data_IF_382544978382
#
_entry.id   IF_382544978382
#
_cell.length_a   1.000
_cell.length_b   1.000
_cell.length_c   1.000
_cell.angle_alpha   90.00
_cell.angle_beta   90.00
_cell.angle_gamma   90.00
#
_symmetry.space_group_name_H-M   'P 1'
#
loop_
_entity.id
_entity.type
_entity.pdbx_description
1 polymer ?
#
# COMPACT_ATOMS: atom_id res chain seq x y z
N UNK A 1 -36.68 -63.68 25.68
CA UNK A 1 -36.08 -62.81 24.63
C UNK A 1 -35.58 -61.28 25.62
N UNK A 2 -34.42 -61.27 25.82
CA UNK A 2 -33.81 -60.33 25.99
C UNK A 2 -33.37 -59.12 25.38
N UNK A 3 -33.84 -57.88 24.98
CA UNK A 3 -33.22 -56.87 23.77
C UNK A 3 -32.35 -56.53 24.31
N UNK A 4 -30.67 -56.88 24.06
CA UNK A 4 -29.86 -55.70 24.61
C UNK A 4 -29.49 -54.79 23.83
N UNK A 5 -29.69 -53.42 24.53
CA UNK A 5 -29.76 -52.10 23.80
C UNK A 5 -28.68 -52.03 23.98
N UNK A 6 -27.54 -51.56 23.16
CA UNK A 6 -26.79 -50.94 22.95
C UNK A 6 -26.37 -49.53 23.17
N UNK A 7 -25.86 -49.00 24.28
CA UNK A 7 -25.74 -48.10 25.16
C UNK A 7 -24.43 -47.32 24.48
N UNK A 8 -23.71 -47.99 23.97
CA UNK A 8 -21.87 -47.32 23.43
C UNK A 8 -22.48 -46.58 21.93
N UNK A 9 -23.63 -46.60 21.32
CA UNK A 9 -23.92 -45.47 19.87
C UNK A 9 -24.61 -44.29 20.39
N UNK A 10 -25.39 -44.33 21.87
CA UNK A 10 -26.21 -43.57 22.01
C UNK A 10 -25.02 -42.28 22.01
N UNK A 11 -24.26 -42.87 23.51
CA UNK A 11 -23.31 -41.76 24.61
C UNK A 11 -22.40 -41.29 22.84
N UNK A 12 -22.39 -41.69 21.82
CA UNK A 12 -21.03 -41.20 20.61
C UNK A 12 -21.78 -39.86 20.21
N UNK A 13 -23.35 -40.51 19.90
CA UNK A 13 -24.18 -39.17 19.46
C UNK A 13 -24.60 -37.65 20.34
N UNK A 14 -24.48 -38.54 21.38
CA UNK A 14 -24.53 -37.40 22.45
C UNK A 14 -23.68 -35.95 22.73
N UNK A 15 -22.47 -37.06 22.78
CA UNK A 15 -21.36 -36.04 22.43
C UNK A 15 -20.64 -35.37 21.60
N UNK A 16 -21.30 -35.42 20.07
CA UNK A 16 -20.75 -34.86 18.85
C UNK A 16 -21.75 -33.83 18.61
N UNK A 17 -23.22 -33.81 19.35
CA UNK A 17 -24.02 -32.72 19.20
C UNK A 17 -23.64 -31.73 20.12
N UNK A 18 -23.22 -31.88 21.37
CA UNK A 18 -22.67 -31.16 21.79
C UNK A 18 -21.77 -30.66 21.66
N UNK A 19 -20.69 -30.97 21.06
CA UNK A 19 -19.53 -30.52 20.39
C UNK A 19 -19.76 -29.49 19.42
N UNK A 20 -20.81 -29.99 18.91
CA UNK A 20 -21.07 -29.10 17.49
C UNK A 20 -22.09 -27.96 18.03
N UNK A 21 -22.93 -27.60 19.30
CA UNK A 21 -23.34 -26.69 20.11
C UNK A 21 -22.39 -25.26 20.51
N UNK A 22 -21.30 -25.99 20.88
CA UNK A 22 -20.31 -25.14 21.48
C UNK A 22 -19.88 -24.98 20.36
N UNK A 23 -19.71 -24.69 19.56
CA UNK A 23 -18.54 -24.40 17.86
C UNK A 23 -20.56 -23.36 17.25
N UNK A 24 -20.91 -23.37 17.79
CA UNK A 24 -22.27 -22.82 17.26
C UNK A 24 -22.15 -21.03 17.91
N UNK A 25 -21.97 -21.04 19.43
CA UNK A 25 -22.07 -20.33 20.55
C UNK A 25 -21.31 -18.57 20.19
N UNK A 26 -20.21 -18.98 19.78
CA UNK A 26 -19.59 -17.96 19.78
C UNK A 26 -19.06 -16.72 18.53
N UNK A 27 -20.21 -16.77 17.60
CA UNK A 27 -20.18 -15.77 16.51
C UNK A 27 -20.61 -14.48 17.34
N UNK A 28 -19.55 -13.81 17.83
CA UNK A 28 -19.57 -12.42 17.92
C UNK A 28 -19.81 -11.51 16.83
N UNK A 29 -21.52 -11.36 16.87
CA UNK A 29 -21.25 -10.01 15.44
C UNK A 29 -20.80 -8.85 15.93
N UNK A 30 -19.83 -8.31 15.85
CA UNK A 30 -19.67 -7.08 15.97
C UNK A 30 -20.93 -5.91 15.48
N UNK A 31 -21.27 -5.31 15.91
CA UNK A 31 -22.08 -4.41 15.74
C UNK A 31 -21.20 -2.91 15.22
N UNK A 32 -21.31 -2.65 13.71
CA UNK A 32 -20.34 -1.74 13.38
C UNK A 32 -21.17 -0.37 13.02
N UNK A 33 -20.95 1.04 13.59
CA UNK A 33 -22.04 2.18 13.38
C UNK A 33 -20.90 2.55 12.06
N UNK A 34 -21.83 3.28 11.35
CA UNK A 34 -21.15 3.72 9.66
C UNK A 34 -21.56 5.43 9.91
N UNK A 35 -21.18 6.30 9.93
CA UNK A 35 -21.40 7.87 9.61
C UNK A 35 -20.43 8.38 8.23
N UNK A 36 -21.01 8.48 7.67
CA UNK A 36 -20.73 9.58 6.31
C UNK A 36 -20.31 10.68 7.14
N UNK A 37 -18.93 11.21 6.84
CA UNK A 37 -17.92 12.50 6.99
C UNK A 37 -18.03 13.50 5.82
N UNK A 38 -17.58 12.74 4.81
CA UNK A 38 -17.64 13.57 3.62
C UNK A 38 -18.04 12.86 1.84
N UNK A 39 -18.61 13.51 1.07
CA UNK A 39 -17.96 13.26 -0.40
C UNK A 39 -17.18 13.42 -0.83
N UNK A 40 -16.14 12.98 -1.54
CA UNK A 40 -15.12 13.05 -2.01
C UNK A 40 -15.51 12.06 -4.03
N UNK A 41 -14.28 13.02 -4.61
CA UNK A 41 -13.99 12.48 -6.01
C UNK A 41 -12.98 11.64 -5.86
N UNK A 42 -12.84 10.22 -6.21
CA UNK A 42 -11.83 9.54 -6.16
C UNK A 42 -10.90 9.48 -5.51
N UNK A 43 -11.28 9.17 -3.99
CA UNK A 43 -10.33 9.55 -2.31
C UNK A 43 -9.57 8.25 -3.00
N UNK A 44 -8.01 8.70 -2.50
CA UNK A 44 -7.33 7.07 -2.79
C UNK A 44 -6.37 7.49 -1.86
N UNK A 45 -5.59 8.79 -0.91
CA UNK A 45 -4.75 7.93 0.09
C UNK A 45 -5.62 8.92 1.33
N UNK A 46 -5.04 8.94 2.79
CA UNK A 46 -5.98 10.35 4.05
C UNK A 46 -4.46 9.50 4.84
N UNK A 47 -4.61 10.64 6.09
CA UNK A 47 -3.78 10.67 6.93
C UNK A 47 -4.15 11.41 8.40
N UNK A 48 -4.49 10.98 9.71
CA UNK A 48 -4.96 11.67 10.68
C UNK A 48 -3.18 13.01 10.47
N UNK A 49 -3.93 14.09 10.56
CA UNK A 49 -3.33 15.10 11.49
C UNK A 49 -3.12 15.47 12.71
N UNK A 50 -4.45 15.18 13.29
CA UNK A 50 -4.71 15.09 14.68
C UNK A 50 -6.00 14.66 15.01
N UNK A 51 -6.73 14.00 16.36
CA UNK A 51 -7.67 13.49 16.35
C UNK A 51 -9.18 13.71 15.21
N UNK A 52 -9.10 14.78 15.26
CA UNK A 52 -9.83 15.83 14.84
C UNK A 52 -9.61 15.89 13.35
N UNK A 53 -8.96 15.79 12.78
CA UNK A 53 -8.64 16.12 10.97
C UNK A 53 -7.86 15.04 10.06
N UNK A 54 -8.54 15.13 9.65
CA UNK A 54 -7.88 13.64 8.22
C UNK A 54 -7.78 14.81 7.06
N UNK A 55 -6.20 14.48 6.75
CA UNK A 55 -5.61 14.82 5.21
C UNK A 55 -5.87 13.52 4.01
N UNK A 56 -6.39 14.76 3.41
CA UNK A 56 -7.02 13.51 1.94
C UNK A 56 -6.56 13.83 0.46
N UNK A 57 -6.29 12.84 -0.49
CA UNK A 57 -5.75 13.23 -1.94
C UNK A 57 -6.96 12.68 -2.59
N UNK A 58 -7.67 13.47 -3.05
CA UNK A 58 -8.56 13.07 -4.60
C UNK A 58 -7.14 12.41 -5.57
N UNK A 59 -7.84 11.22 -6.55
CA UNK A 59 -6.57 10.96 -7.54
C UNK A 59 -6.44 12.10 -8.89
N UNK A 60 -7.56 13.04 -8.66
CA UNK A 60 -7.83 13.67 -10.08
C UNK A 60 -7.42 15.19 -9.60
N UNK A 61 -6.32 15.20 -8.21
CA UNK A 61 -5.54 16.50 -8.44
C UNK A 61 -5.82 17.55 -7.06
N UNK A 62 -6.73 16.83 -6.29
CA UNK A 62 -7.04 17.81 -5.44
C UNK A 62 -6.31 17.12 -3.59
N UNK A 63 -6.13 18.15 -2.75
CA UNK A 63 -5.43 17.74 -1.38
C UNK A 63 -6.84 18.39 -0.60
N UNK A 64 -7.59 17.67 0.66
CA UNK A 64 -8.63 18.43 1.48
C UNK A 64 -8.28 17.76 2.85
N UNK A 65 -8.27 18.71 3.61
CA UNK A 65 -8.56 18.51 4.71
C UNK A 65 -9.47 18.43 5.47
N UNK A 66 -10.03 17.82 6.55
CA UNK A 66 -11.92 17.22 6.99
C UNK A 66 -11.26 17.24 8.35
N UNK A 67 -12.29 18.09 8.87
CA UNK A 67 -13.05 18.04 10.34
C UNK A 67 -13.64 17.10 10.25
N UNK A 68 -13.81 15.89 10.87
CA UNK A 68 -14.37 14.74 11.15
C UNK A 68 -15.63 15.09 12.15
N UNK A 69 -15.74 16.00 13.22
CA UNK A 69 -16.34 16.11 13.76
C UNK A 69 -18.08 17.24 12.89
N UNK A 70 -16.96 18.27 12.41
CA UNK A 70 -18.21 19.74 11.57
C UNK A 70 -17.60 19.45 10.35
N UNK A 71 -17.62 18.72 9.87
CA UNK A 71 -17.76 17.87 8.07
C UNK A 71 -17.21 19.34 7.87
N UNK A 72 -16.50 20.08 8.03
CA UNK A 72 -15.80 21.21 7.07
C UNK A 72 -14.45 20.54 6.39
N UNK A 73 -14.97 20.95 5.05
CA UNK A 73 -13.65 20.59 3.96
C UNK A 73 -12.70 21.65 3.44
N UNK A 74 -11.81 21.66 3.61
CA UNK A 74 -11.02 22.99 3.16
C UNK A 74 -9.90 22.22 2.04
N UNK A 75 -9.95 22.66 0.84
CA UNK A 75 -9.00 22.58 -0.24
C UNK A 75 -7.94 23.20 -0.18
N UNK A 76 -6.61 22.30 -0.03
CA UNK A 76 -5.53 22.92 -0.05
C UNK A 76 -4.87 23.08 -1.31
N UNK A 77 -4.18 23.89 -2.09
CA UNK A 77 -3.42 24.42 -2.81
C UNK A 77 -1.72 23.77 -2.80
N UNK A 78 -1.30 23.09 -4.04
CA UNK A 78 -0.50 22.52 -4.33
C UNK A 78 0.49 22.92 -5.28
N UNK A 79 1.60 22.48 -5.75
CA UNK A 79 2.92 22.73 -6.74
C UNK A 79 2.93 21.53 -7.13
N UNK A 80 2.71 20.51 -7.27
CA UNK A 80 2.40 18.93 -7.33
C UNK A 80 2.83 19.35 -9.24
N UNK A 81 3.92 18.50 -10.31
CA UNK A 81 3.27 18.60 -11.57
C UNK A 81 2.77 16.82 -11.53
N UNK A 82 2.05 16.72 -12.05
CA UNK A 82 1.06 15.27 -12.01
C UNK A 82 0.08 15.15 -12.85
N UNK A 83 0.39 13.89 -13.76
CA UNK A 83 -0.41 13.29 -14.60
C UNK A 83 -1.69 12.55 -14.24
N UNK A 84 -2.66 13.22 -14.73
CA UNK A 84 -4.26 11.89 -14.53
C UNK A 84 -4.42 10.93 -15.71
N UNK A 85 -3.67 9.73 -15.57
CA UNK A 85 -3.33 8.99 -16.46
C UNK A 85 -4.08 7.30 -16.00
N UNK A 86 -4.64 7.05 -16.08
CA UNK A 86 -5.56 5.75 -16.09
C UNK A 86 -5.66 5.61 -14.23
N UNK A 87 -4.71 4.78 -13.87
CA UNK A 87 -4.56 4.76 -12.22
C UNK A 87 -3.55 5.68 -11.68
N UNK A 88 -3.51 6.53 -12.43
CA UNK A 88 -2.32 7.71 -11.41
C UNK A 88 -3.32 9.08 -11.28
N UNK A 89 -2.25 9.97 -10.69
CA UNK A 89 -2.78 11.29 -10.40
C UNK A 89 -2.22 11.16 -8.99
N UNK A 90 -2.88 11.93 -8.06
CA UNK A 90 -2.39 11.68 -6.59
C UNK A 90 -2.73 10.92 -5.55
N UNK A 91 -2.00 10.04 -5.72
CA UNK A 91 -1.96 8.79 -4.36
C UNK A 91 -2.03 8.84 -3.12
N UNK A 92 -1.04 7.93 -2.59
CA UNK A 92 -1.06 8.31 -1.07
C UNK A 92 -0.41 9.53 -0.37
N UNK A 93 -0.60 9.76 1.11
CA UNK A 93 -0.57 11.13 1.91
C UNK A 93 -0.10 10.26 3.29
N UNK A 94 0.66 10.86 4.12
CA UNK A 94 1.02 10.38 5.29
C UNK A 94 1.42 11.55 5.78
N UNK A 95 0.51 12.01 6.73
CA UNK A 95 0.96 12.98 7.82
C UNK A 95 2.16 12.60 9.26
N UNK A 96 3.20 13.16 9.33
CA UNK A 96 3.64 13.13 11.07
C UNK A 96 4.42 14.21 11.37
N UNK A 97 4.20 14.46 12.30
CA UNK A 97 5.38 15.58 13.25
C UNK A 97 5.29 17.02 11.75
N UNK A 98 4.33 17.57 11.69
CA UNK A 98 3.80 18.89 10.76
C UNK A 98 4.68 18.30 9.04
N UNK A 99 5.24 17.37 9.13
CA UNK A 99 5.57 17.21 7.83
C UNK A 99 4.23 16.36 6.98
N UNK A 100 4.24 16.46 5.47
CA UNK A 100 3.87 15.43 4.60
C UNK A 100 4.50 14.60 3.70
N UNK A 101 4.15 13.59 3.39
CA UNK A 101 4.75 12.36 2.53
C UNK A 101 3.60 12.65 1.31
N UNK A 102 3.71 12.56 0.20
CA UNK A 102 3.01 12.33 -0.43
C UNK A 102 3.16 11.58 -1.90
N UNK A 103 2.65 10.29 -2.23
CA UNK A 103 2.94 10.08 -3.82
C UNK A 103 2.14 9.94 -4.84
N UNK A 104 2.70 9.99 -5.79
CA UNK A 104 1.84 10.37 -7.15
C UNK A 104 2.62 10.25 -8.40
N UNK A 105 1.89 10.19 -9.26
CA UNK A 105 2.19 9.89 -10.65
C UNK A 105 2.78 11.27 -11.30
N UNK A 106 4.02 11.36 -11.54
CA UNK A 106 4.86 12.48 -11.67
C UNK A 106 4.62 12.47 -13.12
N UNK A 107 4.47 14.31 -13.87
CA UNK A 107 4.02 13.95 -15.27
C UNK A 107 5.98 14.43 -15.67
N UNK A 108 6.01 13.09 -16.94
CA UNK A 108 7.59 13.63 -16.99
C UNK A 108 8.02 13.50 -18.97
N UNK A 109 6.30 14.33 -18.82
CA UNK A 109 6.62 14.22 -20.46
C UNK A 109 6.11 13.39 -21.42
N UNK A 110 5.31 13.68 -23.02
CA UNK A 110 5.36 12.72 -23.49
C UNK A 110 4.61 11.68 -23.23
N UNK A 111 3.14 11.77 -22.29
CA UNK A 111 2.67 10.63 -21.82
C UNK A 111 3.35 9.58 -20.69
N UNK A 112 4.68 9.76 -20.55
CA UNK A 112 5.45 9.36 -19.48
C UNK A 112 5.66 9.70 -18.21
N UNK A 113 5.25 8.69 -17.25
CA UNK A 113 4.71 9.26 -15.98
C UNK A 113 5.84 8.27 -15.04
N UNK A 114 6.36 8.77 -13.70
CA UNK A 114 7.23 8.20 -12.82
C UNK A 114 6.02 8.03 -11.65
N UNK A 115 5.81 6.69 -10.63
CA UNK A 115 6.01 7.14 -9.20
C UNK A 115 7.05 7.92 -8.56
N UNK A 116 6.67 8.76 -8.09
CA UNK A 116 7.30 10.26 -7.63
C UNK A 116 6.87 10.41 -6.10
N UNK A 117 7.99 10.74 -5.28
CA UNK A 117 7.52 11.10 -3.51
C UNK A 117 8.10 12.47 -3.55
N UNK A 118 6.96 13.35 -2.89
CA UNK A 118 7.30 14.40 -2.72
C UNK A 118 7.08 14.75 -1.06
N UNK A 119 7.86 15.83 -0.96
CA UNK A 119 7.42 15.96 0.94
C UNK A 119 7.02 17.77 1.44
N UNK A 120 6.63 18.35 2.21
CA UNK A 120 6.23 19.55 2.35
C UNK A 120 5.97 19.51 4.11
N UNK A 121 5.79 20.74 4.39
CA UNK A 121 5.02 21.30 5.80
C UNK A 121 3.89 21.21 5.27
N UNK A 122 3.32 21.13 6.44
CA UNK A 122 1.76 21.62 6.91
C UNK A 122 1.73 23.22 6.65
N UNK A 123 0.82 23.40 5.75
CA UNK A 123 0.20 24.63 5.57
C UNK A 123 -1.02 24.52 5.00
N UNK A 124 -2.22 25.32 5.52
CA UNK A 124 -3.80 25.05 4.99
C UNK A 124 -3.79 26.10 4.36
N UNK A 125 -3.19 26.69 3.71
CA UNK A 125 -3.13 27.86 2.38
C UNK A 125 -2.47 27.07 1.37
N UNK A 126 -1.43 26.47 1.20
CA UNK A 126 -0.98 25.90 -0.30
C UNK A 126 0.25 24.96 0.59
N UNK A 127 0.36 23.80 0.11
CA UNK A 127 1.66 23.05 0.12
C UNK A 127 2.53 22.93 -1.01
N UNK A 128 3.43 23.54 -0.46
CA UNK A 128 4.72 23.57 -1.60
C UNK A 128 6.04 22.25 -1.21
N UNK A 129 5.31 21.56 -2.03
CA UNK A 129 6.10 20.22 -2.12
C UNK A 129 7.45 20.18 -2.82
N UNK A 130 8.66 19.67 -2.64
CA UNK A 130 9.68 19.37 -2.75
C UNK A 130 9.58 17.87 -3.34
N UNK A 131 10.64 16.88 -4.64
CA UNK A 131 10.61 15.80 -4.48
C UNK A 131 11.83 15.39 -4.07
N UNK A 132 11.59 14.48 -3.29
CA UNK A 132 12.60 13.28 -2.48
C UNK A 132 12.86 12.07 -3.56
N UNK A 133 12.25 11.62 -3.96
CA UNK A 133 12.51 10.05 -5.26
C UNK A 133 11.99 10.64 -6.42
N UNK A 134 12.00 9.79 -7.69
CA UNK A 134 11.44 9.18 -8.77
C UNK A 134 11.84 8.61 -9.47
N UNK A 135 11.08 7.31 -9.42
CA UNK A 135 11.15 6.44 -10.27
C UNK A 135 11.78 6.68 -11.12
N UNK A 136 12.23 5.34 -11.90
CA UNK A 136 13.45 5.60 -12.91
C UNK A 136 13.37 3.99 -13.87
N UNK A 137 13.07 4.10 -15.08
CA UNK A 137 12.87 5.09 -16.15
C UNK A 137 11.01 5.36 -16.18
N UNK A 138 10.55 6.67 -16.43
CA UNK A 138 9.28 6.62 -16.55
C UNK A 138 8.58 6.29 -18.16
N UNK A 139 7.59 5.82 -17.48
CA UNK A 139 6.52 4.49 -18.69
C UNK A 139 5.64 5.53 -19.05
N UNK A 140 4.87 5.26 -20.48
CA UNK A 140 3.94 5.27 -20.72
C UNK A 140 3.15 4.71 -20.30
N UNK A 141 2.48 4.62 -19.40
CA UNK A 141 1.73 3.58 -19.22
C UNK A 141 0.45 4.32 -17.80
N UNK A 142 -0.70 3.87 -17.79
CA UNK A 142 -1.56 4.02 -16.96
C UNK A 142 -1.58 2.94 -15.78
N UNK A 143 -0.61 1.95 -15.53
CA UNK A 143 -0.98 0.92 -14.75
C UNK A 143 -0.21 1.08 -14.39
N UNK A 144 -0.73 0.29 -12.96
CA UNK A 144 0.21 -0.08 -11.55
C UNK A 144 1.32 0.78 -10.98
N UNK A 145 0.91 1.35 -10.44
CA UNK A 145 1.69 2.63 -9.81
C UNK A 145 2.20 2.39 -8.41
N UNK A 146 1.25 1.65 -7.64
CA UNK A 146 2.02 0.59 -6.68
C UNK A 146 1.06 2.12 -5.50
N UNK A 147 2.76 2.95 -5.23
CA UNK A 147 1.94 3.87 -4.84
C UNK A 147 2.24 4.44 -3.17
N UNK A 148 2.01 3.05 -2.71
CA UNK A 148 1.84 3.19 -1.02
C UNK A 148 2.75 3.38 0.06
N UNK A 149 2.71 4.37 0.65
CA UNK A 149 3.74 4.68 1.85
C UNK A 149 3.55 3.82 3.30
N UNK A 150 4.59 4.22 3.77
CA UNK A 150 4.78 3.75 4.88
C UNK A 150 5.73 4.37 5.85
N UNK A 151 6.01 4.88 7.21
CA UNK A 151 7.22 5.46 7.82
C UNK A 151 7.47 4.01 8.86
N UNK A 152 8.85 3.82 8.56
CA UNK A 152 9.19 3.07 9.93
C UNK A 152 10.55 3.84 10.67
N UNK A 153 10.36 4.43 11.52
CA UNK A 153 11.42 5.34 12.53
C UNK A 153 11.67 6.54 11.40
N UNK A 154 13.20 5.95 10.92
CA UNK A 154 13.49 7.38 10.37
C UNK A 154 13.37 7.54 8.53
N UNK A 155 12.49 6.15 8.02
CA UNK A 155 12.70 5.63 6.77
C UNK A 155 11.27 5.69 6.20
N UNK A 156 11.25 6.34 5.06
CA UNK A 156 10.31 5.67 4.10
C UNK A 156 10.16 4.90 3.33
N UNK A 157 9.19 3.54 3.16
CA UNK A 157 8.96 3.12 2.62
C UNK A 157 8.04 3.13 1.79
N UNK A 158 7.89 3.12 0.67
CA UNK A 158 6.91 3.05 -0.82
C UNK A 158 6.89 1.78 -1.58
N UNK A 159 5.59 1.62 -1.99
CA UNK A 159 5.80 0.53 -3.56
C UNK A 159 5.46 1.28 -4.78
N UNK A 160 6.33 0.78 -5.47
CA UNK A 160 6.78 0.87 -6.67
C UNK A 160 5.72 -0.26 -7.92
N UNK A 161 4.82 0.17 -8.60
CA UNK A 161 4.61 -0.85 -9.27
C UNK A 161 4.83 -0.97 -10.60
N UNK A 162 5.13 -2.22 -11.18
CA UNK A 162 5.29 -2.56 -12.06
C UNK A 162 4.93 -1.87 -13.84
N UNK A 163 4.07 -1.09 -13.81
CA UNK A 163 3.43 0.02 -14.67
C UNK A 163 3.19 -1.17 -15.76
N UNK A 164 2.55 -2.17 -15.92
CA UNK A 164 2.16 -2.93 -16.66
C UNK A 164 3.28 -3.90 -17.39
N UNK A 165 4.30 -3.49 -17.12
CA UNK A 165 5.80 -4.01 -18.12
C UNK A 165 6.26 -5.50 -17.90
N UNK A 166 5.79 -6.23 -16.88
CA UNK A 166 5.53 -7.28 -16.40
C UNK A 166 7.02 -7.50 -15.71
N UNK A 167 8.11 -7.74 -16.48
CA UNK A 167 9.41 -8.31 -16.13
C UNK A 167 10.36 -7.34 -15.79
N UNK A 168 9.59 -5.95 -15.97
CA UNK A 168 10.50 -4.76 -15.54
C UNK A 168 10.81 -4.83 -13.69
N UNK A 169 9.98 -6.16 -13.12
CA UNK A 169 10.08 -6.18 -12.07
C UNK A 169 11.15 -7.20 -11.26
N UNK A 170 11.90 -7.70 -12.18
CA UNK A 170 12.94 -8.60 -12.07
C UNK A 170 14.04 -7.93 -12.30
N UNK A 171 14.48 -6.38 -13.38
CA UNK A 171 15.81 -5.77 -13.25
C UNK A 171 15.53 -4.81 -12.15
N UNK A 172 16.68 -5.12 -11.45
CA UNK A 172 17.30 -3.87 -10.11
C UNK A 172 17.59 -2.98 -10.67
N UNK A 173 17.71 -2.84 -11.82
CA UNK A 173 18.60 -1.62 -12.70
C UNK A 173 17.59 -0.27 -12.75
N UNK A 174 15.95 -0.92 -11.95
CA UNK A 174 14.49 -0.29 -12.66
C UNK A 174 13.92 0.10 -11.22
N UNK A 175 13.09 1.11 -11.00
CA UNK A 175 12.52 1.06 -9.74
C UNK A 175 10.63 0.35 -9.62
N UNK A 176 10.39 0.53 -11.08
CA UNK A 176 9.27 -0.05 -11.32
C UNK A 176 9.06 -2.01 -11.00
N UNK A 177 8.01 -2.25 -10.18
CA UNK A 177 8.23 -3.70 -9.46
C UNK A 177 8.92 -3.65 -8.38
N UNK A 178 9.32 -3.11 -7.59
CA UNK A 178 10.19 -2.78 -6.47
C UNK A 178 9.24 -1.91 -4.99
N UNK A 179 10.04 -2.78 -4.18
CA UNK A 179 9.59 -1.78 -2.70
C UNK A 179 10.80 -0.57 -2.29
N UNK A 180 10.93 0.47 -2.38
CA UNK A 180 11.08 1.81 -2.27
C UNK A 180 11.96 1.83 -0.59
N UNK A 181 13.13 2.02 -0.47
CA UNK A 181 13.45 2.54 0.99
C UNK A 181 14.71 3.57 1.03
N UNK A 182 13.69 4.83 1.46
CA UNK A 182 14.49 5.96 1.50
C UNK A 182 14.85 6.56 2.97
N UNK A 183 15.50 7.63 3.63
CA UNK A 183 15.53 8.03 4.32
C UNK A 183 14.00 9.56 4.45
N UNK A 184 13.55 10.08 5.73
CA UNK A 184 12.89 11.29 5.50
C UNK A 184 12.35 12.23 4.60
N UNK A 185 14.11 12.25 4.36
CA UNK A 185 14.46 13.51 3.50
C UNK A 185 14.91 12.86 2.02
N UNK A 186 14.28 12.11 1.87
CA UNK A 186 15.02 11.44 0.32
C UNK A 186 16.27 10.64 0.09
N UNK A 187 17.46 11.00 1.40
CA UNK A 187 18.53 10.18 0.90
C UNK A 187 18.71 8.80 1.43
N UNK A 188 19.63 7.96 1.15
CA UNK A 188 19.83 6.72 1.00
C UNK A 188 20.16 5.96 2.17
N UNK A 189 19.75 5.13 2.74
CA UNK A 189 20.09 4.33 3.50
C UNK A 189 21.39 3.18 3.30
N UNK A 190 22.50 3.82 4.29
CA UNK A 190 24.02 3.26 3.98
C UNK A 190 23.35 1.24 4.26
N UNK A 191 22.44 0.97 4.76
CA UNK A 191 22.05 -0.18 4.99
C UNK A 191 20.81 -0.86 4.09
N UNK A 192 20.48 -0.33 3.05
CA UNK A 192 20.24 -0.64 2.08
C UNK A 192 20.15 -2.38 1.65
N UNK A 193 19.62 -3.25 0.98
CA UNK A 193 20.59 -4.14 0.40
C UNK A 193 21.75 -3.92 -0.55
N UNK A 194 22.89 -4.25 -0.60
CA UNK A 194 23.93 -4.87 -1.78
C UNK A 194 23.58 -6.71 -2.01
N UNK A 195 23.60 -6.55 -3.38
CA UNK A 195 23.63 -7.82 -4.41
C UNK A 195 25.08 -8.03 -4.81
N UNK A 196 25.90 -9.21 -3.59
CA UNK A 196 26.85 -9.66 -5.37
C UNK A 196 26.65 -9.94 -6.66
N UNK A 197 27.77 -9.28 -7.28
CA UNK A 197 27.51 -9.37 -8.66
C UNK A 197 27.25 -8.81 -9.36
N UNK A 198 26.15 -8.12 -8.58
CA UNK A 198 25.11 -7.01 -9.19
C UNK A 198 25.42 -5.29 -8.87
N UNK A 199 26.10 -4.71 -9.35
CA UNK A 199 27.15 -3.20 -8.67
C UNK A 199 25.95 -2.01 -9.77
N UNK A 200 24.87 -2.40 -10.32
CA UNK A 200 23.92 -1.43 -10.63
C UNK A 200 22.60 -1.97 -10.16
N UNK A 201 22.86 -2.28 -8.91
CA UNK A 201 21.28 -2.78 -8.38
C UNK A 201 20.85 -0.66 -7.77
N UNK A 202 20.38 -0.46 -8.26
CA UNK A 202 19.92 1.02 -7.64
C UNK A 202 19.80 1.26 -5.67
N UNK A 203 20.15 2.06 -5.53
CA UNK A 203 20.33 1.95 -3.82
C UNK A 203 19.18 2.25 -3.26
N UNK A 204 18.11 2.75 -3.97
CA UNK A 204 16.95 2.66 -2.97
C UNK A 204 15.78 1.59 -2.62
N UNK A 205 16.09 0.77 -3.83
CA UNK A 205 15.88 -0.47 -3.47
C UNK A 205 15.94 -1.26 -2.21
N UNK A 206 14.99 -2.05 -2.06
CA UNK A 206 14.61 -2.41 -0.37
C UNK A 206 14.39 -3.90 -0.77
N UNK A 207 13.29 -4.32 -1.66
CA UNK A 207 13.08 -5.51 -2.75
C UNK A 207 12.44 -5.15 -4.08
N UNK A 208 12.49 -6.66 -4.52
CA UNK A 208 11.99 -6.44 -6.33
C UNK A 208 10.89 -7.17 -6.43
N UNK A 209 10.28 -7.64 -7.50
CA UNK A 209 9.40 -8.80 -8.14
C UNK A 209 8.35 -8.49 -7.51
N UNK A 210 6.95 -7.59 -7.50
CA UNK A 210 6.12 -7.34 -7.30
C UNK A 210 5.25 -6.53 -8.51
N UNK A 211 4.21 -7.31 -8.31
CA UNK A 211 3.20 -6.53 -9.30
C UNK A 211 2.76 -5.17 -8.99
N UNK A 212 1.77 -4.86 -8.07
CA UNK A 212 1.06 -3.64 -7.96
C UNK A 212 0.91 -3.41 -6.31
N UNK A 213 1.84 -3.21 -5.24
CA UNK A 213 1.32 -3.39 -4.41
C UNK A 213 0.46 -1.91 -3.56
N UNK A 214 -0.69 -2.76 -3.59
CA UNK A 214 -1.52 -0.85 -2.70
C UNK A 214 -1.98 -1.21 -1.27
N UNK A 215 -1.15 -1.96 -0.91
CA UNK A 215 -1.14 -1.55 0.30
C UNK A 215 0.13 -1.94 1.29
N UNK A 216 0.68 -0.94 2.03
CA UNK A 216 1.97 -1.25 2.93
C UNK A 216 1.70 -0.66 4.16
N UNK A 217 2.16 -1.27 5.17
CA UNK A 217 1.98 -0.60 6.50
C UNK A 217 3.13 -1.24 7.41
N UNK A 218 3.08 -0.40 8.29
CA UNK A 218 3.87 -0.77 9.69
C UNK A 218 2.93 -1.68 10.42
N UNK A 219 3.07 -2.62 10.73
CA UNK A 219 2.65 -3.46 11.76
C UNK A 219 2.92 -2.84 13.50
N UNK A 220 1.83 -2.76 14.23
CA UNK A 220 1.60 -2.18 15.10
C UNK A 220 2.66 -3.17 16.49
N UNK A 221 1.99 -4.79 15.82
CA UNK A 221 2.95 -5.99 16.56
C UNK A 221 4.15 -6.18 17.23
N UNK A 222 5.02 -6.21 15.29
CA UNK A 222 5.99 -6.61 14.94
C UNK A 222 7.33 -5.89 14.69
N UNK A 223 6.24 -4.53 14.43
CA UNK A 223 7.35 -3.45 13.74
C UNK A 223 8.14 -3.72 12.50
N UNK A 224 7.11 -4.83 11.89
CA UNK A 224 7.61 -5.23 10.21
C UNK A 224 6.80 -4.55 9.15
N UNK A 225 7.67 -4.28 8.12
CA UNK A 225 6.45 -3.30 7.26
C UNK A 225 6.19 -4.68 6.30
N UNK A 226 4.12 -4.36 6.19
CA UNK A 226 3.86 -5.31 5.19
C UNK A 226 3.19 -4.68 4.09
N UNK A 227 3.14 -5.45 2.93
CA UNK A 227 2.28 -5.01 2.01
C UNK A 227 0.82 -5.90 1.62
N UNK A 228 0.44 -5.15 1.10
CA UNK A 228 -0.83 -6.44 0.01
C UNK A 228 -0.87 -5.90 -1.77
N UNK A 229 -0.54 -7.02 -2.43
CA UNK A 229 -0.06 -7.04 -3.50
C UNK A 229 -1.21 -7.24 -4.81
N UNK A 230 -1.87 -6.76 -5.51
CA UNK A 230 -2.20 -7.36 -6.78
C UNK A 230 -1.94 -8.27 -7.84
N UNK A 231 -2.83 -9.60 -7.62
CA UNK A 231 -2.60 -10.60 -8.54
C UNK A 231 -3.06 -10.20 -10.17
N UNK A 232 -3.13 -10.86 -11.60
CA UNK A 232 -3.10 -10.73 -12.67
C UNK A 232 -4.38 -11.25 -12.70
N UNK A 233 -5.07 -12.31 -12.67
CA UNK A 233 -5.73 -12.81 -12.88
C UNK A 233 -6.70 -14.05 -12.18
N UNK A 234 -6.40 -13.20 -10.71
CA UNK A 234 -6.52 -13.65 -8.89
C UNK A 234 -5.32 -14.00 -8.14
N UNK A 235 -4.64 -14.15 -6.89
CA UNK A 235 -3.47 -14.28 -7.06
C UNK A 235 -3.10 -13.04 -5.96
N UNK A 236 -4.28 -12.54 -5.36
CA UNK A 236 -3.62 -11.25 -4.69
C UNK A 236 -2.90 -12.04 -3.33
N UNK A 237 -1.85 -11.37 -2.56
CA UNK A 237 -1.58 -12.17 -1.68
C UNK A 237 -1.60 -11.04 -0.96
N UNK A 238 -0.79 -11.14 0.43
CA UNK A 238 -0.28 -9.85 2.18
C UNK A 238 0.55 -11.10 2.71
N UNK A 239 1.96 -10.23 2.07
CA UNK A 239 3.26 -10.52 2.88
C UNK A 239 4.26 -9.44 3.63
N UNK A 240 4.88 -9.64 3.91
CA UNK A 240 6.18 -8.37 4.86
C UNK A 240 7.01 -8.39 3.50
N UNK A 241 7.68 -6.91 3.62
CA UNK A 241 8.24 -6.26 2.77
C UNK A 241 9.70 -7.32 3.25
N UNK A 242 10.55 -7.95 2.38
CA UNK A 242 11.68 -8.37 2.84
C UNK A 242 13.26 -7.74 2.20
N UNK A 243 13.85 -7.40 3.36
CA UNK A 243 15.49 -6.93 2.83
C UNK A 243 15.73 -7.56 1.58
N UNK A 244 15.93 -7.21 0.44
CA UNK A 244 16.92 -8.48 -0.88
C UNK A 244 16.50 -9.38 -1.34
N UNK A 245 15.44 -9.33 -0.74
CA UNK A 245 14.12 -10.44 -1.37
C UNK A 245 13.87 -10.26 -2.76
N UNK A 246 13.41 -10.94 -3.40
CA UNK A 246 12.82 -11.05 -4.87
C UNK A 246 11.59 -11.68 -4.83
N UNK A 247 10.47 -11.24 -5.01
CA UNK A 247 8.91 -11.94 -4.83
C UNK A 247 8.65 -12.67 -6.48
N UNK A 248 9.29 -12.54 -7.43
CA UNK A 248 9.02 -13.65 -8.50
C UNK A 248 8.27 -13.24 -9.70
N UNK A 249 7.50 -11.93 -9.38
CA UNK A 249 6.62 -11.61 -10.67
C UNK A 249 7.44 -11.12 -11.64
N UNK A 250 7.55 -11.19 -12.66
CA UNK A 250 6.21 -12.09 -13.21
C UNK A 250 7.26 -13.55 -13.75
N UNK A 251 7.43 -13.76 -13.24
CA UNK A 251 8.20 -15.23 -13.30
C UNK A 251 7.28 -16.28 -12.82
N UNK A 252 7.33 -15.92 -11.52
CA UNK A 252 5.68 -16.59 -10.84
C UNK A 252 4.82 -15.77 -10.53
N UNK A 253 3.22 -16.63 -10.69
CA UNK A 253 2.21 -15.55 -10.64
C UNK A 253 2.00 -16.81 -9.30
N UNK A 254 1.16 -16.11 -8.36
CA UNK A 254 0.61 -16.08 -6.95
C UNK A 254 -1.36 -16.99 -7.77
N UNK A 255 -1.81 -16.37 -9.11
CA UNK A 255 -3.18 -17.07 -9.30
C UNK A 255 -3.65 -17.82 -10.33
N UNK A 256 -3.99 -17.81 -11.83
CA UNK A 256 -4.41 -18.62 -12.44
C UNK A 256 -2.94 -18.35 -13.42
N UNK A 257 -3.14 -19.69 -14.18
CA UNK A 257 -1.89 -20.28 -14.89
C UNK A 257 -1.32 -19.26 -16.09
N UNK A 258 -2.41 -18.55 -16.72
CA UNK A 258 -2.13 -18.07 -17.86
C UNK A 258 -1.84 -16.21 -17.84
N UNK A 259 -0.70 -16.32 -17.64
CA UNK A 259 -0.04 -14.63 -17.95
C UNK A 259 0.83 -14.36 -19.16
#
# INVERSE_FOLDING_TARGET
>A
MVVDLNFHKVKKFFFSGLFLIFLISNSFSANFNFEKIASLEDPWGSSFINKDEIIVTEKGGKIKIINIDTKEILEVKHNLNYLVYGQGGLLDIIYQNNEIWISYSEDRGSWKTSTSIAKAKLNRKELNFENIFQANPPIDSGYHFGSRLAIKGKFLFASAGERGQGMISQDPTKHPGSIIRIHLDGSIPKDNPKFEGKSNWLPEIYQIGVRNPQGLALSPFDKKIYMSNHGAKGGDWFGEAKKGENYGWKILGWGGTNY
#
